data_IF_460631414338
#
_entry.id   IF_460631414338
#
_cell.length_a   1.000
_cell.length_b   1.000
_cell.length_c   1.000
_cell.angle_alpha   90.00
_cell.angle_beta   90.00
_cell.angle_gamma   90.00
#
_symmetry.space_group_name_H-M   'P 1'
#
loop_
_entity.id
_entity.type
_entity.pdbx_description
1 polymer ?
#
# COMPACT_ATOMS: atom_id res chain seq x y z
N UNK A 1 19.34 0.49 12.86
CA UNK A 1 19.27 -0.87 13.08
C UNK A 1 20.53 -0.94 12.79
N UNK A 2 20.81 -2.15 14.07
CA UNK A 2 21.38 -2.90 14.03
C UNK A 2 21.38 -4.58 13.25
N UNK A 3 21.99 -5.01 12.41
CA UNK A 3 21.37 -6.08 12.01
C UNK A 3 21.07 -7.53 12.35
N UNK A 4 21.36 -7.21 13.84
CA UNK A 4 20.71 -8.49 14.96
C UNK A 4 19.35 -7.90 15.48
N UNK A 5 18.98 -7.32 15.72
CA UNK A 5 17.49 -6.87 16.05
C UNK A 5 16.53 -7.10 15.69
N UNK A 6 15.51 -7.48 15.85
CA UNK A 6 14.29 -7.79 15.55
C UNK A 6 13.34 -6.60 15.63
N UNK A 7 12.30 -6.70 14.45
CA UNK A 7 11.95 -5.66 14.68
C UNK A 7 10.73 -5.56 15.27
N UNK A 8 10.72 -4.22 16.30
CA UNK A 8 9.80 -3.86 17.27
C UNK A 8 7.78 -3.71 16.93
N UNK A 9 8.00 -3.89 15.74
CA UNK A 9 6.75 -3.71 15.04
C UNK A 9 6.41 -4.56 13.93
N UNK A 10 5.33 -5.60 14.28
CA UNK A 10 5.17 -6.72 13.28
C UNK A 10 3.78 -6.48 12.69
N UNK A 11 3.07 -7.48 11.62
CA UNK A 11 1.76 -7.43 11.12
C UNK A 11 0.64 -7.33 12.66
N UNK A 12 -0.82 -6.58 12.39
CA UNK A 12 -1.60 -7.03 13.80
C UNK A 12 -1.85 -8.46 14.31
N UNK A 13 -1.88 -8.79 15.59
CA UNK A 13 -1.51 -9.64 15.80
C UNK A 13 -0.51 -10.39 16.26
N UNK A 14 0.90 -9.70 15.51
CA UNK A 14 2.07 -10.28 16.27
C UNK A 14 2.94 -9.39 16.86
N UNK A 15 2.17 -8.77 18.39
CA UNK A 15 3.18 -8.25 18.97
C UNK A 15 4.33 -8.34 19.71
N UNK A 16 5.08 -7.44 19.88
CA UNK A 16 6.49 -8.18 20.35
C UNK A 16 6.37 -8.36 21.73
N UNK A 17 7.17 -9.43 22.57
CA UNK A 17 7.40 -9.21 23.75
C UNK A 17 7.73 -8.25 24.42
N UNK A 18 8.57 -7.67 23.55
CA UNK A 18 9.67 -6.34 24.39
C UNK A 18 9.31 -5.41 23.36
N UNK A 19 8.56 -3.97 24.21
CA UNK A 19 8.12 -2.80 22.76
C UNK A 19 8.65 -2.29 23.31
N UNK A 20 10.32 -1.70 23.01
CA UNK A 20 11.14 -0.88 23.61
C UNK A 20 12.93 -1.44 22.43
N UNK A 21 13.18 -0.86 21.64
CA UNK A 21 14.30 -0.86 21.47
C UNK A 21 15.32 -0.92 22.49
N UNK A 22 16.81 -1.44 22.19
CA UNK A 22 17.82 -1.35 23.10
C UNK A 22 18.51 -0.20 22.84
N UNK A 23 18.24 0.49 21.96
CA UNK A 23 18.80 2.03 21.91
C UNK A 23 17.58 2.31 20.55
N UNK A 24 17.34 3.75 21.10
CA UNK A 24 16.66 4.98 20.54
C UNK A 24 17.19 6.12 19.94
N UNK A 25 16.93 6.86 18.68
CA UNK A 25 17.38 7.98 18.81
C UNK A 25 15.84 8.74 18.82
N UNK A 26 16.09 9.81 19.97
CA UNK A 26 14.87 10.72 19.75
C UNK A 26 15.38 12.46 19.17
N UNK A 27 14.65 12.67 18.17
CA UNK A 27 14.95 13.84 17.40
C UNK A 27 13.50 14.93 17.93
N UNK A 28 13.87 16.09 18.50
CA UNK A 28 12.88 16.98 18.85
C UNK A 28 13.12 18.18 17.75
N UNK A 29 12.38 18.74 17.62
CA UNK A 29 12.10 20.40 17.12
C UNK A 29 11.65 21.16 18.31
N UNK A 30 12.60 22.20 18.15
CA UNK A 30 11.56 23.08 19.31
C UNK A 30 12.31 24.30 18.22
N UNK A 31 11.08 25.76 19.06
CA UNK A 31 11.53 27.21 18.89
C UNK A 31 13.34 27.64 18.99
N UNK A 32 13.36 28.73 17.85
CA UNK A 32 14.62 29.44 18.18
C UNK A 32 14.62 29.90 19.66
N UNK A 33 16.18 29.76 20.35
CA UNK A 33 16.30 30.27 21.38
C UNK A 33 15.92 29.20 22.36
N UNK A 34 15.52 28.24 22.50
CA UNK A 34 14.95 26.87 23.74
C UNK A 34 16.14 26.69 24.43
N UNK A 35 15.86 26.38 25.37
CA UNK A 35 17.01 26.11 26.09
C UNK A 35 16.92 24.97 26.68
N UNK A 36 17.96 24.03 25.31
CA UNK A 36 17.47 22.27 25.51
C UNK A 36 18.25 21.87 26.25
N UNK A 37 19.47 22.83 26.61
CA UNK A 37 20.56 22.31 28.05
C UNK A 37 19.83 21.96 29.42
N UNK A 38 19.41 22.99 29.53
CA UNK A 38 18.48 22.78 31.06
C UNK A 38 17.12 21.44 30.90
N UNK A 39 16.77 21.41 29.58
CA UNK A 39 15.42 21.05 29.24
C UNK A 39 15.90 19.28 29.78
N UNK A 40 17.01 19.23 29.07
CA UNK A 40 17.81 17.56 28.99
C UNK A 40 18.01 17.08 30.41
N UNK A 41 18.68 18.10 31.00
CA UNK A 41 19.03 18.09 32.63
C UNK A 41 17.89 17.50 33.34
N UNK A 42 16.80 18.41 33.14
CA UNK A 42 15.32 18.14 33.79
C UNK A 42 14.92 16.52 33.24
N UNK A 43 14.95 16.37 31.60
CA UNK A 43 14.76 14.78 31.11
C UNK A 43 15.36 14.05 32.23
N UNK A 44 17.10 14.32 31.98
CA UNK A 44 17.88 13.02 32.68
C UNK A 44 17.18 12.76 34.28
N UNK A 45 17.05 13.80 35.34
CA UNK A 45 16.88 13.35 36.20
C UNK A 45 15.20 12.91 36.35
N UNK A 46 14.42 13.59 35.63
CA UNK A 46 12.68 12.31 35.71
C UNK A 46 12.74 11.07 35.21
N UNK A 47 13.60 10.73 34.53
CA UNK A 47 14.03 9.45 33.90
C UNK A 47 15.07 8.67 34.62
N UNK A 48 15.82 8.91 36.03
CA UNK A 48 16.97 8.88 36.43
C UNK A 48 17.88 8.17 35.41
N UNK A 49 18.33 8.84 34.48
CA UNK A 49 19.57 8.58 33.83
C UNK A 49 20.06 9.53 34.24
N UNK A 50 21.91 8.83 34.35
CA UNK A 50 23.26 9.75 34.18
C UNK A 50 23.51 10.82 33.13
N UNK A 51 22.85 10.44 31.98
CA UNK A 51 23.33 10.84 30.85
C UNK A 51 22.73 10.84 29.45
N UNK A 52 21.91 11.80 28.81
CA UNK A 52 21.96 11.37 27.36
C UNK A 52 22.90 11.86 26.68
N UNK A 53 23.24 11.13 25.52
CA UNK A 53 24.19 11.86 24.51
C UNK A 53 23.48 12.21 23.26
N UNK A 54 24.08 13.30 23.36
CA UNK A 54 23.37 14.58 22.26
C UNK A 54 24.25 13.89 20.94
N UNK A 55 23.44 13.90 19.98
CA UNK A 55 24.30 13.38 18.73
C UNK A 55 24.42 14.95 17.59
N UNK A 56 23.80 15.46 17.69
CA UNK A 56 23.38 16.69 17.06
C UNK A 56 22.88 17.73 17.63
N UNK A 57 22.80 19.75 17.12
CA UNK A 57 21.65 20.45 17.08
C UNK A 57 22.22 21.19 16.49
N UNK A 58 20.92 21.26 15.14
CA UNK A 58 21.23 21.90 14.44
C UNK A 58 19.54 22.86 14.06
N UNK A 59 20.21 24.21 13.51
CA UNK A 59 19.09 24.81 13.01
C UNK A 59 18.37 24.05 11.87
N UNK A 60 16.75 24.07 12.15
CA UNK A 60 16.09 23.82 10.97
C UNK A 60 16.31 24.99 9.81
N UNK A 61 16.58 24.72 8.83
CA UNK A 61 16.48 26.19 7.89
C UNK A 61 15.27 26.26 7.17
N UNK A 62 15.36 27.91 7.22
CA UNK A 62 14.37 28.20 6.62
C UNK A 62 14.31 27.68 4.98
N UNK A 63 13.93 27.16 4.84
CA UNK A 63 13.14 26.87 3.04
C UNK A 63 12.25 26.21 2.69
N UNK A 64 11.83 26.14 1.60
CA UNK A 64 10.95 26.31 0.89
C UNK A 64 10.45 24.27 0.84
N UNK A 65 10.13 24.02 2.35
CA UNK A 65 9.94 22.48 2.89
C UNK A 65 8.75 21.95 1.46
N UNK A 66 7.65 22.58 1.08
CA UNK A 66 6.90 22.13 -0.38
C UNK A 66 7.92 21.55 -1.14
N UNK A 67 8.35 22.43 -1.74
CA UNK A 67 9.50 22.27 -3.18
C UNK A 67 10.43 21.42 -2.67
N UNK A 68 11.06 21.43 -1.44
CA UNK A 68 12.44 19.89 -1.05
C UNK A 68 11.46 19.00 -1.07
N UNK A 69 10.30 18.71 -0.54
CA UNK A 69 9.42 17.28 -0.61
C UNK A 69 8.87 16.99 -2.18
N UNK A 70 8.88 17.84 -2.68
CA UNK A 70 8.38 17.24 -3.92
C UNK A 70 9.56 17.03 -4.99
N UNK A 71 11.02 17.62 -4.63
CA UNK A 71 11.77 17.40 -5.34
C UNK A 71 12.25 16.06 -5.60
N UNK A 72 11.79 15.28 -4.07
CA UNK A 72 11.71 13.97 -3.76
C UNK A 72 11.27 12.61 -4.23
N UNK A 73 10.06 13.24 -5.35
CA UNK A 73 8.91 12.24 -5.96
C UNK A 73 8.92 13.12 -7.25
N UNK A 74 9.42 11.86 -7.95
CA UNK A 74 9.90 12.26 -9.64
C UNK A 74 8.83 11.22 -9.83
N UNK A 75 8.36 11.43 -11.09
CA UNK A 75 7.48 10.52 -11.83
C UNK A 75 7.94 8.58 -12.12
N UNK A 76 7.69 8.07 -11.94
CA UNK A 76 7.58 6.13 -11.65
C UNK A 76 6.74 5.73 -12.76
N UNK A 77 7.48 4.73 -13.63
CA UNK A 77 6.88 3.83 -14.58
C UNK A 77 6.64 3.03 -13.46
N UNK A 78 5.26 2.27 -13.33
CA UNK A 78 5.30 1.69 -12.89
C UNK A 78 5.10 0.16 -13.63
N UNK A 79 4.48 0.55 -14.89
CA UNK A 79 4.01 -0.58 -16.15
C UNK A 79 4.74 -0.51 -17.49
N UNK A 80 4.96 -1.34 -18.43
CA UNK A 80 5.60 -0.85 -19.65
C UNK A 80 4.60 0.04 -19.95
N UNK A 81 3.04 0.67 -19.93
CA UNK A 81 2.06 1.25 -20.78
C UNK A 81 1.75 2.67 -19.59
N UNK A 82 2.11 2.52 -18.35
CA UNK A 82 1.80 3.43 -17.18
C UNK A 82 2.76 4.02 -16.57
N UNK A 83 2.61 5.60 -16.60
CA UNK A 83 3.84 6.70 -15.65
C UNK A 83 2.79 7.04 -14.47
N UNK A 84 3.08 6.44 -13.25
CA UNK A 84 2.48 7.43 -12.20
C UNK A 84 3.19 9.10 -12.05
N UNK A 85 2.66 9.93 -12.15
CA UNK A 85 2.70 11.15 -12.41
C UNK A 85 2.52 12.43 -11.32
N UNK A 86 3.43 12.58 -10.39
CA UNK A 86 3.05 13.92 -9.12
C UNK A 86 2.25 15.09 -10.14
N UNK A 87 1.29 15.95 -9.48
CA UNK A 87 0.83 17.07 -9.78
C UNK A 87 1.37 18.02 -10.68
N UNK A 88 2.89 18.06 -9.90
CA UNK A 88 3.60 19.09 -10.07
C UNK A 88 4.94 18.60 -11.04
N UNK A 89 4.96 17.35 -11.68
CA UNK A 89 5.70 17.15 -12.33
C UNK A 89 5.07 16.96 -14.14
N UNK A 90 5.96 17.31 -15.00
CA UNK A 90 5.37 17.34 -16.30
C UNK A 90 5.36 15.26 -16.89
N UNK A 91 4.49 14.85 -17.90
CA UNK A 91 4.81 13.16 -18.21
C UNK A 91 5.85 13.12 -18.91
N UNK A 92 6.58 12.20 -18.28
CA UNK A 92 7.67 11.97 -19.00
C UNK A 92 7.62 11.22 -20.53
N UNK A 93 6.73 10.61 -20.83
CA UNK A 93 5.84 10.14 -21.99
C UNK A 93 4.48 10.24 -22.20
N UNK A 94 4.38 11.70 -22.69
CA UNK A 94 2.88 11.89 -22.88
C UNK A 94 1.95 11.05 -23.99
N UNK A 95 2.70 10.18 -24.65
CA UNK A 95 2.16 9.44 -25.30
C UNK A 95 1.21 8.00 -25.02
N UNK A 96 2.19 8.17 -23.37
CA UNK A 96 1.51 6.74 -22.30
C UNK A 96 0.86 7.08 -21.37
N UNK A 97 0.05 6.08 -20.83
CA UNK A 97 -1.12 6.62 -19.65
C UNK A 97 -0.24 7.05 -18.56
N UNK A 98 -0.57 7.91 -18.27
CA UNK A 98 -0.64 9.01 -16.91
C UNK A 98 -1.14 9.02 -15.71
N UNK A 99 -1.37 8.53 -14.67
CA UNK A 99 -1.68 8.47 -13.92
C UNK A 99 -1.19 9.72 -13.13
N UNK A 100 -1.84 10.58 -12.70
CA UNK A 100 -1.65 11.78 -11.78
C UNK A 100 -2.18 11.25 -10.41
N UNK A 101 -1.05 11.46 -9.59
CA UNK A 101 -0.71 10.50 -7.90
C UNK A 101 -0.04 11.62 -7.22
N UNK A 102 -0.26 12.31 -5.89
CA UNK A 102 0.41 12.98 -5.20
C UNK A 102 0.81 11.81 -4.26
N UNK A 103 1.77 12.01 -3.69
CA UNK A 103 2.28 11.43 -1.93
C UNK A 103 1.66 12.05 -0.93
N UNK A 104 0.51 11.43 -0.41
CA UNK A 104 -0.06 11.23 0.54
C UNK A 104 -0.37 10.99 1.50
N UNK A 105 -1.27 11.20 2.63
CA UNK A 105 -1.19 10.76 3.51
C UNK A 105 -1.62 9.11 3.70
N UNK A 106 -2.40 8.37 2.65
CA UNK A 106 -2.62 7.96 2.64
C UNK A 106 -1.67 6.21 1.87
N UNK A 107 -1.81 5.15 2.20
CA UNK A 107 -1.12 4.52 1.80
C UNK A 107 -1.60 4.41 -0.01
N UNK A 108 -0.11 3.86 -0.76
CA UNK A 108 0.02 3.78 -2.51
C UNK A 108 0.39 5.18 -2.86
N UNK A 109 2.12 5.41 -2.56
CA UNK A 109 2.37 6.34 -3.22
C UNK A 109 2.95 5.93 -5.03
N UNK A 110 2.56 4.30 -5.32
CA UNK A 110 3.09 3.71 -6.26
C UNK A 110 4.67 3.30 -6.10
N UNK A 111 5.79 4.09 -5.32
CA UNK A 111 6.69 3.31 -5.30
C UNK A 111 7.22 2.21 -4.84
N UNK A 112 6.18 0.99 -4.12
CA UNK A 112 6.72 0.20 -3.44
C UNK A 112 6.33 -0.94 -4.43
N UNK A 113 7.25 -2.22 -4.07
CA UNK A 113 7.34 -3.43 -4.98
C UNK A 113 6.18 -4.10 -5.57
N UNK A 114 5.48 -4.03 -4.21
CA UNK A 114 4.16 -4.77 -4.31
C UNK A 114 3.19 -4.05 -4.94
N UNK A 115 2.79 -2.50 -5.70
CA UNK A 115 2.08 -1.66 -6.26
C UNK A 115 2.35 -1.78 -7.45
N UNK A 116 3.96 -1.66 -7.88
CA UNK A 116 4.76 -2.23 -9.36
C UNK A 116 4.50 -3.61 -9.94
N UNK A 117 4.16 -4.37 -8.80
CA UNK A 117 3.78 -6.12 -9.19
C UNK A 117 2.15 -5.91 -9.95
N UNK A 118 1.77 -5.45 -8.75
CA UNK A 118 0.40 -5.37 -9.08
C UNK A 118 0.01 -4.59 -10.28
N UNK A 119 0.56 -3.27 -10.50
CA UNK A 119 -0.02 -2.65 -11.98
C UNK A 119 0.79 -3.80 -12.76
N UNK A 120 1.66 -3.81 -13.13
CA UNK A 120 2.13 -4.77 -13.90
C UNK A 120 1.21 -5.86 -14.10
N UNK A 121 0.67 -6.88 -13.41
CA UNK A 121 -0.21 -8.37 -13.66
C UNK A 121 -1.28 -7.04 -13.89
N UNK A 122 -2.09 -6.31 -13.59
CA UNK A 122 -3.04 -5.80 -14.40
C UNK A 122 -3.00 -5.18 -15.97
N UNK A 123 -1.64 -4.67 -15.96
CA UNK A 123 -1.24 -4.37 -17.51
C UNK A 123 -1.06 -5.59 -18.55
N UNK A 124 -0.93 -6.72 -18.23
CA UNK A 124 -0.65 -8.07 -18.65
C UNK A 124 -1.80 -9.02 -18.45
N UNK A 125 -2.49 -8.76 -17.85
CA UNK A 125 -4.26 -9.59 -17.68
C UNK A 125 -5.15 -9.42 -17.85
N UNK A 126 -5.18 -8.09 -17.48
CA UNK A 126 -6.65 -7.37 -17.48
C UNK A 126 -7.07 -7.72 -19.14
N UNK A 127 -8.37 -7.98 -18.93
CA UNK A 127 -8.67 -7.84 -20.69
C UNK A 127 -10.03 -6.69 -20.40
N UNK A 128 -10.05 -5.71 -21.14
CA UNK A 128 -11.11 -4.44 -21.86
C UNK A 128 -12.40 -5.00 -21.62
N UNK A 129 -12.98 -4.26 -20.82
CA UNK A 129 -14.27 -4.54 -20.41
C UNK A 129 -14.44 -5.65 -19.04
N UNK A 130 -13.41 -5.94 -18.41
CA UNK A 130 -13.89 -6.75 -17.19
C UNK A 130 -14.41 -5.57 -15.50
N UNK A 131 -14.59 -6.35 -14.77
CA UNK A 131 -15.29 -5.54 -13.86
C UNK A 131 -13.95 -5.94 -12.74
N UNK A 132 -13.22 -4.73 -11.29
CA UNK A 132 -12.53 -5.13 -11.08
C UNK A 132 -13.08 -4.34 -9.52
N UNK A 133 -12.54 -4.88 -8.75
CA UNK A 133 -12.73 -4.72 -7.02
C UNK A 133 -11.17 -4.99 -6.08
N UNK A 134 -10.83 -3.74 -6.16
CA UNK A 134 -9.73 -3.13 -5.42
C UNK A 134 -10.04 -3.41 -3.91
N UNK A 135 -9.20 -4.51 -3.12
CA UNK A 135 -10.04 -4.60 -1.65
C UNK A 135 -8.41 -4.11 -0.86
N UNK A 136 -8.77 -3.08 -0.17
CA UNK A 136 -7.60 -2.28 0.88
C UNK A 136 -7.11 -1.25 -0.59
N UNK A 137 -8.21 -0.46 -1.01
CA UNK A 137 -7.90 0.50 -2.17
C UNK A 137 -6.95 1.55 -2.11
N UNK A 138 -6.38 1.96 -0.23
CA UNK A 138 -5.52 2.71 0.12
C UNK A 138 -6.17 4.54 -0.59
N UNK A 139 -5.12 4.64 -1.54
CA UNK A 139 -5.20 5.41 -2.71
C UNK A 139 -5.69 5.65 -4.06
N UNK A 140 -6.52 4.24 -4.10
CA UNK A 140 -7.70 3.73 -5.50
C UNK A 140 -6.44 3.78 -6.38
N UNK A 141 -5.14 3.13 -6.55
CA UNK A 141 -4.25 3.35 -7.39
C UNK A 141 -4.44 2.21 -7.99
N UNK A 142 -4.68 0.73 -7.71
CA UNK A 142 -5.13 -0.48 -8.53
C UNK A 142 -6.29 -0.27 -9.58
N UNK A 143 -7.23 0.22 -8.92
CA UNK A 143 -8.79 0.66 -9.12
C UNK A 143 -8.83 1.49 -10.40
N UNK A 144 -7.71 2.59 -10.37
CA UNK A 144 -7.44 3.69 -10.90
C UNK A 144 -6.74 3.18 -12.42
N UNK A 145 -5.98 2.14 -12.10
CA UNK A 145 -5.05 1.89 -13.13
C UNK A 145 -6.12 0.85 -14.02
N UNK A 146 -6.81 -0.20 -13.31
CA UNK A 146 -7.34 -1.10 -13.46
C UNK A 146 -8.20 -0.36 -14.78
N UNK A 147 -9.05 0.78 -14.71
CA UNK A 147 -9.69 1.84 -14.91
C UNK A 147 -9.01 2.14 -16.63
N UNK A 148 -7.49 2.17 -16.68
CA UNK A 148 -7.09 3.53 -17.32
C UNK A 148 -6.18 1.93 -18.32
N UNK A 149 -6.19 0.91 -18.15
CA UNK A 149 -6.19 -0.14 -18.70
C UNK A 149 -7.51 -0.92 -19.77
N UNK A 150 -8.89 -0.26 -19.40
CA UNK A 150 -9.49 -0.55 -20.37
C UNK A 150 -10.83 -1.63 -19.47
N UNK A 151 -10.92 -1.18 -17.89
CA UNK A 151 -11.60 -2.33 -17.35
C UNK A 151 -12.77 -1.36 -17.25
N UNK A 152 -13.93 -2.41 -17.59
CA UNK A 152 -15.31 -2.38 -17.70
C UNK A 152 -16.08 -1.28 -16.62
N UNK A 153 -15.79 -1.68 -15.18
CA UNK A 153 -15.88 -1.53 -14.05
C UNK A 153 -14.98 -1.18 -13.67
N UNK A 154 -14.89 0.00 -12.27
CA UNK A 154 -13.87 -0.05 -11.17
C UNK A 154 -14.65 -0.24 -10.08
N UNK A 155 -14.47 -0.62 -8.85
CA UNK A 155 -14.83 -0.85 -7.16
C UNK A 155 -13.52 -0.87 -6.40
N UNK A 156 -13.62 0.10 -5.18
CA UNK A 156 -12.33 -0.11 -4.48
C UNK A 156 -13.32 0.16 -2.98
N UNK A 157 -12.86 -0.66 -2.11
CA UNK A 157 -13.17 -0.59 -0.76
C UNK A 157 -12.02 -0.62 0.31
N UNK A 158 -12.25 0.42 1.17
CA UNK A 158 -10.66 0.37 2.72
C UNK A 158 -11.75 0.56 4.09
N UNK A 159 -11.09 0.34 4.74
CA UNK A 159 -11.55 0.41 6.30
C UNK A 159 -11.09 1.72 6.66
N UNK A 160 -10.33 2.29 6.28
CA UNK A 160 -10.19 3.91 6.14
C UNK A 160 -10.83 4.79 5.91
N UNK A 161 -11.90 5.63 6.07
CA UNK A 161 -12.49 6.88 5.66
C UNK A 161 -11.78 7.82 4.86
N UNK A 162 -10.51 8.19 5.41
CA UNK A 162 -9.61 8.87 4.81
C UNK A 162 -9.04 8.39 3.19
N UNK A 163 -8.70 6.82 3.60
CA UNK A 163 -8.09 6.43 2.22
C UNK A 163 -9.53 6.18 0.93
N UNK A 164 -10.65 5.95 1.90
CA UNK A 164 -11.73 6.28 0.68
C UNK A 164 -11.62 6.86 0.27
N UNK A 165 -11.82 8.46 0.44
CA UNK A 165 -12.01 10.26 0.42
C UNK A 165 -10.87 10.18 -0.22
N UNK A 166 -9.77 9.59 -0.05
CA UNK A 166 -8.12 10.07 -1.17
C UNK A 166 -8.38 9.37 -2.67
N UNK A 167 -9.29 8.28 -2.26
CA UNK A 167 -9.34 7.12 -3.55
C UNK A 167 -10.14 7.91 -4.54
N UNK A 168 -11.52 8.69 -4.21
CA UNK A 168 -12.43 9.08 -5.04
C UNK A 168 -11.75 10.52 -5.79
N UNK A 169 -10.82 11.18 -4.74
CA UNK A 169 -10.41 12.26 -4.63
C UNK A 169 -9.31 12.44 -6.07
N UNK A 170 -8.51 10.74 -6.09
CA UNK A 170 -7.57 10.46 -7.36
C UNK A 170 -8.51 10.15 -8.15
N UNK A 171 -9.56 9.23 -8.17
CA UNK A 171 -10.34 8.78 -9.17
C UNK A 171 -10.83 10.13 -10.36
N UNK A 172 -11.33 11.19 -9.60
CA UNK A 172 -11.72 12.26 -10.06
C UNK A 172 -10.89 12.77 -10.80
N UNK A 173 -9.60 13.50 -10.39
CA UNK A 173 -8.48 13.97 -11.09
C UNK A 173 -8.12 13.01 -12.11
N UNK A 174 -7.98 11.82 -12.75
CA UNK A 174 -7.73 10.99 -13.54
C UNK A 174 -8.98 10.47 -14.42
N UNK A 175 -9.77 11.08 -14.37
CA UNK A 175 -11.19 11.41 -15.10
C UNK A 175 -11.44 9.83 -14.90
N UNK A 176 -11.36 8.96 -14.03
CA UNK A 176 -11.93 7.32 -13.55
C UNK A 176 -13.57 7.80 -13.04
N UNK A 177 -14.38 7.14 -13.49
CA UNK A 177 -15.49 6.62 -12.42
C UNK A 177 -15.35 5.50 -11.95
N UNK A 178 -15.47 5.50 -10.96
CA UNK A 178 -15.59 4.28 -10.00
C UNK A 178 -16.41 4.06 -8.85
N UNK A 179 -16.89 3.32 -7.83
CA UNK A 179 -17.36 3.37 -6.59
C UNK A 179 -16.18 2.95 -5.63
N UNK A 180 -16.15 3.75 -4.91
CA UNK A 180 -15.16 3.63 -3.96
C UNK A 180 -15.85 4.68 -2.70
N UNK A 181 -15.68 2.93 -1.54
CA UNK A 181 -16.94 3.14 -0.18
C UNK A 181 -16.29 2.02 1.07
N UNK A 182 -16.54 2.18 2.27
CA UNK A 182 -16.12 1.23 3.05
C UNK A 182 -16.64 -0.15 3.23
N UNK A 183 -16.30 -0.80 3.39
CA UNK A 183 -16.16 -2.59 2.83
C UNK A 183 -17.88 -3.20 3.24
N UNK A 184 -18.12 -1.90 4.03
CA UNK A 184 -20.51 -2.52 3.89
C UNK A 184 -21.09 -1.81 2.96
N UNK A 185 -19.93 -1.27 1.91
CA UNK A 185 -21.37 -0.56 0.67
C UNK A 185 -20.62 -1.50 -0.41
N UNK A 186 -19.95 -2.73 0.03
CA UNK A 186 -19.98 -3.72 -1.32
C UNK A 186 -20.72 -4.68 -0.84
N UNK A 187 -21.46 -4.87 -1.95
CA UNK A 187 -23.01 -5.73 -1.48
C UNK A 187 -22.17 -7.50 -1.47
N UNK A 188 -22.35 -8.17 0.02
CA UNK A 188 -21.47 -9.43 0.12
C UNK A 188 -21.93 -10.48 -1.13
N UNK A 189 -20.60 -11.24 -1.82
CA UNK A 189 -21.17 -11.99 -2.69
C UNK A 189 -21.04 -11.62 -4.21
N UNK A 190 -21.08 -10.51 -4.38
CA UNK A 190 -20.66 -9.61 -5.60
C UNK A 190 -19.67 -9.97 -6.54
N UNK A 191 -20.19 -10.74 -7.57
CA UNK A 191 -18.90 -11.77 -8.05
C UNK A 191 -18.24 -10.24 -9.06
N UNK A 192 -16.88 -10.46 -8.95
CA UNK A 192 -16.13 -9.66 -10.18
C UNK A 192 -14.78 -10.25 -10.84
N UNK A 193 -14.89 -9.85 -12.32
CA UNK A 193 -13.87 -10.78 -13.46
C UNK A 193 -12.57 -10.91 -12.52
N UNK A 194 -12.10 -9.63 -11.39
CA UNK A 194 -10.81 -9.65 -10.97
C UNK A 194 -11.32 -8.86 -9.42
N UNK A 195 -10.54 -9.93 -8.68
CA UNK A 195 -10.20 -8.86 -7.21
C UNK A 195 -9.03 -8.92 -7.29
N UNK A 196 -8.39 -7.94 -6.37
CA UNK A 196 -7.01 -7.74 -6.29
C UNK A 196 -7.13 -7.06 -5.11
N UNK A 197 -6.05 -7.51 -4.24
CA UNK A 197 -6.27 -6.83 -2.79
C UNK A 197 -4.21 -6.75 -2.74
N UNK A 198 -3.48 -5.55 -2.46
CA UNK A 198 -2.44 -5.26 -1.72
C UNK A 198 -2.39 -4.93 -0.06
N UNK A 199 -2.89 -6.02 0.49
CA UNK A 199 -2.69 -5.69 1.79
C UNK A 199 -1.58 -6.61 2.65
N UNK A 200 -1.32 -6.37 3.90
CA UNK A 200 -0.46 -7.33 4.85
C UNK A 200 -1.12 -8.79 5.06
N UNK A 201 -0.23 -9.37 4.86
CA UNK A 201 -0.49 -11.17 5.11
C UNK A 201 -1.64 -11.16 6.46
N UNK A 202 -1.56 -10.79 7.62
CA UNK A 202 -2.74 -11.47 8.31
C UNK A 202 -3.98 -11.14 8.22
N UNK A 203 -4.40 -9.86 7.64
CA UNK A 203 -5.75 -8.74 6.95
C UNK A 203 -5.77 -9.90 5.49
N UNK A 204 -5.08 -10.40 4.89
CA UNK A 204 -5.32 -11.65 3.88
C UNK A 204 -5.74 -12.78 3.90
N UNK A 205 -5.22 -13.37 5.11
CA UNK A 205 -5.95 -14.63 5.98
C UNK A 205 -6.93 -14.66 6.35
N UNK A 206 -7.11 -13.64 7.78
CA UNK A 206 -8.83 -13.39 8.04
C UNK A 206 -9.93 -12.93 6.99
N UNK A 207 -9.65 -11.96 5.67
CA UNK A 207 -10.23 -11.85 4.33
C UNK A 207 -10.70 -12.96 3.57
N UNK A 208 -9.93 -13.85 3.52
CA UNK A 208 -9.64 -15.23 2.58
C UNK A 208 -11.06 -15.52 2.11
N UNK A 209 -12.41 -15.87 3.00
CA UNK A 209 -13.66 -16.04 2.73
C UNK A 209 -14.14 -14.88 1.75
N UNK A 210 -13.78 -13.54 2.28
CA UNK A 210 -14.74 -12.81 1.57
C UNK A 210 -14.03 -12.43 0.15
N UNK A 211 -12.91 -12.31 0.39
CA UNK A 211 -12.18 -12.26 -1.31
C UNK A 211 -12.63 -13.08 -1.95
N UNK A 212 -12.64 -14.40 -1.85
CA UNK A 212 -13.23 -15.64 -2.36
C UNK A 212 -14.61 -15.26 -2.86
N UNK A 213 -15.26 -15.18 -1.90
CA UNK A 213 -16.33 -14.76 -2.37
C UNK A 213 -16.84 -13.96 -3.51
N UNK A 214 -16.22 -12.53 -3.46
CA UNK A 214 -16.25 -11.70 -4.31
C UNK A 214 -15.45 -12.25 -6.02
N UNK A 215 -14.64 -13.29 -6.19
CA UNK A 215 -14.24 -13.49 -7.27
C UNK A 215 -15.41 -14.35 -8.22
N UNK A 216 -15.46 -14.05 -9.46
CA UNK A 216 -16.69 -14.37 -10.27
C UNK A 216 -16.48 -16.04 -10.69
N UNK A 217 -17.21 -16.63 -11.11
CA UNK A 217 -16.73 -18.27 -11.87
C UNK A 217 -15.63 -17.40 -13.40
N UNK A 218 -14.81 -18.06 -13.25
CA UNK A 218 -13.74 -17.90 -14.38
C UNK A 218 -13.10 -16.83 -13.97
N UNK A 219 -13.11 -15.86 -12.76
CA UNK A 219 -12.64 -14.62 -12.63
C UNK A 219 -10.95 -14.99 -12.05
N UNK A 220 -10.57 -13.73 -11.54
CA UNK A 220 -8.68 -14.06 -11.25
C UNK A 220 -9.01 -13.28 -9.61
N UNK A 221 -8.57 -14.20 -8.57
CA UNK A 221 -7.73 -13.10 -7.71
C UNK A 221 -6.31 -12.76 -7.49
N UNK A 222 -6.02 -11.57 -7.35
CA UNK A 222 -4.62 -11.26 -7.06
C UNK A 222 -4.60 -10.77 -5.86
N UNK A 223 -3.44 -11.45 -5.32
CA UNK A 223 -3.36 -10.79 -3.93
C UNK A 223 -1.10 -10.63 -4.31
N UNK A 224 -1.20 -9.25 -3.19
CA UNK A 224 0.31 -8.64 -2.55
C UNK A 224 0.32 -8.06 -1.81
N UNK A 225 1.23 -7.59 -0.85
CA UNK A 225 1.41 -7.09 0.00
C UNK A 225 2.09 -8.44 0.98
N UNK A 226 2.99 -9.38 0.56
CA UNK A 226 2.90 -11.18 0.71
C UNK A 226 4.63 -10.95 0.84
N UNK A 227 5.43 -11.21 1.77
CA UNK A 227 6.97 -11.41 2.03
C UNK A 227 7.09 -13.03 1.84
N UNK A 228 8.42 -13.16 1.36
CA UNK A 228 8.58 -14.64 0.54
C UNK A 228 8.45 -15.80 1.73
N UNK A 229 8.54 -15.40 3.01
CA UNK A 229 8.40 -16.41 4.14
C UNK A 229 6.36 -16.40 4.65
N UNK A 230 5.60 -15.51 4.05
CA UNK A 230 4.51 -15.58 3.99
C UNK A 230 4.12 -16.56 3.16
N UNK A 231 4.43 -16.93 1.92
CA UNK A 231 4.08 -17.09 0.52
C UNK A 231 3.14 -18.61 0.92
N UNK A 232 3.48 -18.98 2.00
CA UNK A 232 3.05 -20.98 1.78
C UNK A 232 1.57 -20.83 2.87
N UNK A 233 1.59 -19.83 3.54
CA UNK A 233 0.68 -19.41 4.87
C UNK A 233 -0.43 -18.93 3.78
N UNK A 234 -0.51 -17.94 3.10
CA UNK A 234 -1.36 -17.28 2.08
C UNK A 234 -2.07 -18.57 1.27
N UNK A 235 -1.28 -19.20 0.93
CA UNK A 235 -1.88 -20.45 -0.57
C UNK A 235 -2.43 -21.31 0.64
N UNK A 236 -2.27 -21.64 1.47
CA UNK A 236 -3.25 -22.65 2.59
C UNK A 236 -4.27 -22.15 2.89
N UNK A 237 -4.62 -20.76 3.31
CA UNK A 237 -5.51 -19.81 4.32
C UNK A 237 -6.32 -19.96 3.08
N UNK A 238 -6.11 -19.63 1.69
CA UNK A 238 -7.05 -19.34 0.54
C UNK A 238 -7.83 -20.81 0.02
N UNK A 239 -6.75 -21.70 -0.11
CA UNK A 239 -7.24 -23.41 -0.61
C UNK A 239 -8.46 -23.74 0.64
N UNK A 240 -8.29 -23.27 2.03
CA UNK A 240 -9.19 -23.69 2.92
C UNK A 240 -10.58 -22.76 2.90
N UNK A 241 -10.46 -21.52 2.19
CA UNK A 241 -11.49 -21.26 2.22
C UNK A 241 -12.32 -21.08 0.81
N UNK A 242 -11.57 -21.49 -0.47
CA UNK A 242 -12.01 -21.72 -2.02
C UNK A 242 -11.68 -22.91 -2.37
N UNK A 243 -11.47 -23.99 -2.57
CA UNK A 243 -10.68 -24.90 -3.19
C UNK A 243 -11.01 -25.00 -4.58
N UNK A 244 -11.47 -24.16 -5.11
CA UNK A 244 -11.56 -23.64 -6.26
C UNK A 244 -10.47 -22.56 -7.14
N UNK A 245 -10.20 -21.98 -5.93
CA UNK A 245 -9.17 -21.06 -5.87
C UNK A 245 -7.63 -21.52 -5.45
N UNK A 246 -7.01 -22.13 -6.94
CA UNK A 246 -5.44 -22.36 -5.98
C UNK A 246 -5.00 -21.60 -6.74
N UNK A 247 -3.90 -20.28 -5.69
CA UNK A 247 -2.84 -19.69 -5.87
C UNK A 247 -1.40 -20.53 -6.10
N UNK A 248 -0.69 -19.58 -7.00
CA UNK A 248 0.49 -19.82 -7.24
C UNK A 248 1.38 -18.28 -8.00
N UNK A 249 2.60 -18.24 -7.43
CA UNK A 249 3.50 -16.89 -7.67
C UNK A 249 3.41 -16.29 -8.87
N UNK A 250 2.99 -15.50 -9.30
CA UNK A 250 2.89 -15.24 -10.53
C UNK A 250 4.44 -13.88 -11.01
N UNK A 251 4.82 -13.33 -9.91
CA UNK A 251 5.91 -12.75 -10.01
C UNK A 251 6.53 -12.26 -8.50
N UNK A 252 7.79 -11.66 -8.16
CA UNK A 252 8.34 -11.20 -7.03
C UNK A 252 9.52 -10.43 -7.16
N UNK A 253 9.20 -9.50 -6.35
CA UNK A 253 10.96 -8.47 -6.56
C UNK A 253 10.79 -8.07 -5.21
N UNK A 254 11.99 -7.60 -5.03
CA UNK A 254 12.71 -7.18 -3.64
C UNK A 254 12.26 -8.13 -2.46
N UNK A 255 11.32 -9.17 -2.50
CA UNK A 255 11.50 -10.12 -1.17
C UNK A 255 9.97 -10.04 -1.32
N UNK A 256 8.83 -9.21 -2.00
CA UNK A 256 7.64 -9.30 -2.05
C UNK A 256 6.72 -9.95 -3.26
N UNK A 257 5.66 -10.73 -3.19
CA UNK A 257 5.50 -11.12 -3.93
C UNK A 257 3.97 -10.32 -4.53
N UNK A 258 3.62 -11.25 -5.43
CA UNK A 258 2.44 -11.01 -6.28
C UNK A 258 1.88 -13.16 -6.45
N UNK A 259 0.75 -13.41 -6.03
CA UNK A 259 -0.28 -14.17 -6.16
C UNK A 259 -1.44 -14.42 -6.93
N UNK A 260 -1.60 -15.12 -7.61
CA UNK A 260 -2.74 -14.91 -8.65
C UNK A 260 -3.17 -16.59 -8.82
N UNK A 261 -4.40 -16.47 -8.99
CA UNK A 261 -5.51 -17.89 -8.85
C UNK A 261 -6.69 -17.25 -10.34
N UNK A 262 -6.58 -18.17 -11.04
CA UNK A 262 -8.00 -18.04 -11.98
C UNK A 262 -8.98 -19.17 -10.69
N UNK A 263 -10.29 -18.74 -10.36
CA UNK A 263 -11.06 -19.29 -9.71
C UNK A 263 -11.85 -20.64 -11.18
N UNK A 264 -11.77 -21.93 -10.52
CA UNK A 264 -12.54 -22.68 -11.81
C UNK A 264 -13.89 -22.27 -11.69
N UNK A 265 -13.93 -22.57 -13.00
CA UNK A 265 -15.54 -23.09 -13.75
C UNK A 265 -16.07 -24.36 -12.99
N UNK A 266 -17.13 -24.08 -12.21
CA UNK A 266 -18.53 -25.26 -11.68
C UNK A 266 -18.59 -25.98 -13.22
N UNK A 267 -18.53 -27.49 -12.69
CA UNK A 267 -18.75 -28.20 -13.83
C UNK A 267 -20.29 -28.34 -14.09
#
# INVERSE_FOLDING_TARGET
DTPSESPLFGEPGLEPKVQAWNRSLLTVLADDGFDWKTSLAVIEKALGIEKLEVKSVEAVPDVDWVRITQAQFQPIQASRRLWIVPSWSEPPSPDALNMKLDPGVAFGTGSHPTTHLCIQWLDENLKKGETVLDYGCGTGILAIAAAMFGAGSVEGCDIDPLAVEASRFNAENNGVTGNFCLPDGIPAGKPYDIVIANILCNPLISLSPTLCGHVAEGGQLVLSGILDDQVDRIIEAFRKADPAITLSRWRSEEGWNVLSARRAASL
#
